data_IF_749746075703
#
_entry.id   IF_749746075703
#
_cell.length_a   1.000
_cell.length_b   1.000
_cell.length_c   1.000
_cell.angle_alpha   90.00
_cell.angle_beta   90.00
_cell.angle_gamma   90.00
#
_symmetry.space_group_name_H-M   'P 1'
#
loop_
_entity.id
_entity.type
_entity.pdbx_description
1 polymer ?
#
# COMPACT_ATOMS: atom_id res chain seq x y z
N UNK A 1 18.30 -104.62 9.06
CA UNK A 1 19.05 -104.28 10.52
C UNK A 1 20.34 -103.56 10.95
N UNK A 2 20.23 -102.95 12.00
CA UNK A 2 20.90 -101.27 12.05
C UNK A 2 22.66 -101.79 12.04
N UNK A 3 22.98 -100.72 11.83
CA UNK A 3 24.38 -100.40 11.60
C UNK A 3 24.41 -99.07 12.35
N UNK A 4 25.47 -99.66 14.14
CA UNK A 4 25.70 -98.17 15.18
C UNK A 4 27.49 -97.61 14.39
N UNK A 5 26.94 -96.25 14.21
CA UNK A 5 28.26 -95.45 13.48
C UNK A 5 28.88 -94.44 14.91
N UNK A 6 29.34 -94.82 15.94
CA UNK A 6 29.79 -93.80 16.79
C UNK A 6 30.71 -92.30 16.50
N UNK A 7 30.01 -91.24 16.76
CA UNK A 7 30.33 -89.97 16.65
C UNK A 7 31.61 -89.81 17.79
N UNK A 8 32.56 -89.27 18.05
CA UNK A 8 33.34 -88.71 18.74
C UNK A 8 32.98 -87.02 18.46
N UNK A 9 32.81 -86.25 19.56
CA UNK A 9 32.36 -85.16 20.14
C UNK A 9 33.84 -84.40 20.67
N UNK A 10 34.53 -83.61 19.45
CA UNK A 10 35.90 -82.79 19.34
C UNK A 10 35.03 -81.45 20.37
N UNK A 11 35.89 -81.47 21.46
CA UNK A 11 35.16 -79.44 22.64
C UNK A 11 35.92 -78.78 21.99
N UNK A 12 36.05 -77.84 21.17
CA UNK A 12 36.69 -76.77 20.75
C UNK A 12 36.65 -75.32 22.03
N UNK A 13 37.70 -75.00 22.56
CA UNK A 13 37.13 -73.68 23.34
C UNK A 13 37.60 -72.59 22.23
N UNK A 14 36.51 -71.93 22.29
CA UNK A 14 36.87 -70.56 21.71
C UNK A 14 36.75 -69.38 22.25
N UNK A 15 38.14 -68.73 22.80
CA UNK A 15 38.49 -67.35 23.88
C UNK A 15 37.83 -66.26 22.56
N UNK A 16 36.69 -65.97 23.59
CA UNK A 16 35.84 -64.90 23.05
C UNK A 16 36.87 -63.31 23.59
N UNK A 17 37.23 -62.64 22.20
CA UNK A 17 37.96 -61.50 22.17
C UNK A 17 37.00 -60.11 22.46
N UNK A 18 36.23 -59.87 23.35
CA UNK A 18 35.28 -58.87 23.48
C UNK A 18 35.99 -57.13 23.05
N UNK A 19 35.86 -57.18 21.82
CA UNK A 19 36.04 -55.82 21.05
C UNK A 19 35.21 -54.75 21.93
N UNK A 20 35.72 -53.57 22.62
CA UNK A 20 35.12 -52.47 23.19
C UNK A 20 34.77 -51.44 21.53
N UNK A 21 33.36 -51.51 21.17
CA UNK A 21 32.85 -50.68 20.20
C UNK A 21 32.37 -49.20 20.68
N UNK A 22 33.74 -47.96 20.20
CA UNK A 22 32.86 -46.41 20.76
C UNK A 22 31.31 -46.67 20.07
N UNK A 23 30.68 -45.91 20.87
CA UNK A 23 29.36 -45.63 20.90
C UNK A 23 29.54 -43.82 20.25
N UNK A 24 28.59 -43.99 18.82
CA UNK A 24 28.76 -42.65 17.99
C UNK A 24 27.66 -42.02 19.09
N UNK A 25 28.56 -40.53 19.41
CA UNK A 25 28.47 -39.63 20.10
C UNK A 25 26.73 -38.89 19.17
N UNK A 26 25.73 -38.90 19.43
CA UNK A 26 24.84 -38.51 18.66
C UNK A 26 24.54 -36.94 19.03
N UNK A 27 25.73 -36.28 17.98
CA UNK A 27 25.66 -34.85 18.29
C UNK A 27 24.30 -34.37 17.98
N UNK A 28 23.34 -33.45 19.13
CA UNK A 28 21.92 -32.52 18.78
C UNK A 28 21.78 -32.01 17.92
N UNK A 29 21.27 -32.03 17.22
CA UNK A 29 21.25 -30.48 16.31
C UNK A 29 21.06 -29.28 17.00
N UNK A 30 21.87 -28.39 16.49
CA UNK A 30 21.56 -26.87 17.14
C UNK A 30 20.35 -26.37 16.97
N UNK A 31 19.69 -26.09 17.82
CA UNK A 31 18.06 -25.36 17.28
C UNK A 31 18.64 -24.08 16.50
N UNK A 32 17.79 -24.58 15.35
CA UNK A 32 17.74 -23.57 14.24
C UNK A 32 16.79 -22.30 14.42
N UNK A 33 17.33 -21.31 15.02
CA UNK A 33 16.33 -20.05 14.92
C UNK A 33 15.57 -19.98 14.08
N UNK A 34 14.01 -20.07 13.88
CA UNK A 34 13.37 -19.50 12.76
C UNK A 34 14.20 -18.25 12.45
N UNK A 35 14.56 -17.62 11.43
CA UNK A 35 15.06 -16.48 11.03
C UNK A 35 13.29 -16.01 10.93
N UNK A 36 13.00 -14.65 11.27
CA UNK A 36 12.00 -14.24 11.06
C UNK A 36 12.65 -13.13 9.89
N UNK A 37 12.19 -13.28 9.03
CA UNK A 37 12.02 -12.46 7.49
C UNK A 37 11.28 -11.27 8.27
N UNK A 38 11.80 -10.16 8.86
CA UNK A 38 10.80 -9.45 8.77
C UNK A 38 10.65 -8.55 8.02
N UNK A 39 9.41 -8.78 6.84
CA UNK A 39 9.44 -7.74 5.93
C UNK A 39 9.25 -6.45 6.10
N UNK A 40 10.31 -6.04 4.96
CA UNK A 40 10.55 -4.23 5.16
C UNK A 40 9.13 -3.39 5.12
N UNK A 41 9.55 -2.61 6.61
CA UNK A 41 8.72 -1.74 6.33
C UNK A 41 8.02 -0.98 5.19
N UNK A 42 6.36 -0.74 5.08
CA UNK A 42 6.11 -0.47 3.50
C UNK A 42 6.53 0.62 3.41
N UNK A 43 7.03 1.48 4.14
CA UNK A 43 7.44 3.14 3.76
C UNK A 43 8.89 2.87 3.12
N UNK A 44 9.59 2.12 3.13
CA UNK A 44 11.14 1.66 4.10
C UNK A 44 11.70 2.42 2.66
N UNK A 45 11.20 2.28 1.58
CA UNK A 45 11.90 2.61 0.07
C UNK A 45 11.65 4.35 -0.01
N UNK A 46 10.69 4.85 0.58
CA UNK A 46 10.53 6.59 -0.10
C UNK A 46 11.15 7.42 0.53
N UNK A 47 11.03 8.40 0.11
CA UNK A 47 11.82 10.05 0.69
C UNK A 47 10.93 10.84 0.78
N UNK A 48 9.67 10.87 0.04
CA UNK A 48 8.60 11.76 0.52
C UNK A 48 7.10 10.84 1.09
N UNK A 49 6.41 11.76 1.65
CA UNK A 49 5.55 10.91 2.38
C UNK A 49 4.29 11.84 2.61
N UNK A 50 2.79 11.78 2.25
CA UNK A 50 1.97 12.87 2.56
C UNK A 50 1.42 11.39 3.88
N UNK A 51 0.89 11.69 4.90
CA UNK A 51 0.50 11.80 6.42
C UNK A 51 -0.95 12.05 6.20
N UNK A 52 -1.72 11.32 5.77
CA UNK A 52 -3.44 11.30 6.57
C UNK A 52 -3.62 10.93 7.85
N UNK A 53 -4.20 11.38 8.45
CA UNK A 53 -4.61 11.38 9.52
C UNK A 53 -6.18 11.30 10.07
N UNK A 54 -6.97 11.17 10.05
CA UNK A 54 -8.33 11.67 10.24
C UNK A 54 -8.55 10.89 11.72
N UNK A 55 -9.60 11.26 12.39
CA UNK A 55 -9.85 11.17 14.23
C UNK A 55 -10.31 9.45 14.29
N UNK A 56 -11.24 8.86 13.41
CA UNK A 56 -11.82 7.90 13.58
C UNK A 56 -11.92 7.29 12.43
N UNK A 57 -12.44 6.05 12.18
CA UNK A 57 -13.12 4.96 10.63
C UNK A 57 -13.96 5.76 9.64
N UNK A 58 -14.57 6.88 10.43
CA UNK A 58 -15.80 7.28 10.04
C UNK A 58 -15.91 8.59 9.27
N UNK A 59 -15.02 9.47 10.45
CA UNK A 59 -14.38 10.85 9.79
C UNK A 59 -14.07 11.23 8.58
N UNK A 60 -14.70 12.20 8.33
CA UNK A 60 -14.72 12.54 6.59
C UNK A 60 -13.56 13.70 7.06
N UNK A 61 -13.43 15.14 8.04
CA UNK A 61 -12.09 15.47 8.07
C UNK A 61 -10.80 14.84 8.52
N UNK A 62 -10.05 15.21 8.05
CA UNK A 62 -8.78 14.98 8.38
C UNK A 62 -7.33 16.39 8.07
N UNK A 63 -6.50 15.45 8.81
CA UNK A 63 -5.05 16.54 8.51
C UNK A 63 -3.88 15.61 7.27
N UNK A 64 -3.32 16.14 6.74
CA UNK A 64 -2.33 15.89 5.84
C UNK A 64 -1.44 16.87 6.18
N UNK A 65 -0.11 16.04 6.18
CA UNK A 65 1.40 16.79 6.80
C UNK A 65 2.29 15.75 5.91
N UNK A 66 2.85 16.46 5.25
CA UNK A 66 4.19 16.30 4.37
C UNK A 66 5.94 16.12 5.16
N UNK A 67 6.21 14.81 4.58
CA UNK A 67 8.07 15.02 5.32
C UNK A 67 8.72 14.37 4.08
N UNK A 68 9.70 14.76 4.38
CA UNK A 68 10.85 14.39 3.63
C UNK A 68 12.25 13.52 4.28
N UNK A 69 12.66 12.84 3.68
CA UNK A 69 14.23 12.43 4.19
C UNK A 69 15.15 12.49 3.18
N UNK A 70 16.61 12.52 3.29
CA UNK A 70 17.61 12.65 2.90
C UNK A 70 18.16 11.33 2.22
N UNK A 71 17.62 10.08 2.61
CA UNK A 71 17.78 8.99 2.41
C UNK A 71 17.11 7.79 3.42
N UNK A 72 16.58 6.77 2.95
CA UNK A 72 15.63 5.46 3.90
C UNK A 72 16.37 5.36 5.08
N UNK A 73 17.31 5.51 5.46
CA UNK A 73 17.74 5.48 7.14
C UNK A 73 17.65 6.89 7.72
N UNK A 74 17.29 7.74 7.15
CA UNK A 74 17.03 8.92 8.07
C UNK A 74 16.19 9.39 8.18
N UNK A 75 15.68 10.08 9.34
CA UNK A 75 14.58 10.26 9.92
C UNK A 75 13.70 11.87 8.98
N UNK A 76 12.73 11.34 9.16
CA UNK A 76 11.58 12.11 8.72
C UNK A 76 11.57 13.60 9.19
N UNK A 77 11.43 14.33 8.50
CA UNK A 77 11.28 15.66 8.77
C UNK A 77 10.16 16.62 7.84
N UNK A 78 9.12 17.31 8.82
CA UNK A 78 7.87 17.87 8.19
C UNK A 78 8.26 18.87 7.07
N UNK A 79 7.82 19.27 6.00
CA UNK A 79 7.38 20.21 5.01
C UNK A 79 6.43 21.00 5.05
N UNK A 80 6.55 22.16 5.43
CA UNK A 80 5.68 23.51 5.59
C UNK A 80 4.45 23.28 6.46
N UNK A 81 3.06 23.83 6.54
CA UNK A 81 1.98 23.61 7.31
C UNK A 81 1.32 22.26 7.16
N UNK A 82 0.42 22.13 8.14
CA UNK A 82 -1.09 21.13 8.03
C UNK A 82 -1.68 21.52 6.88
N UNK A 83 -2.36 20.99 6.06
CA UNK A 83 -3.69 20.90 5.09
C UNK A 83 -4.53 20.37 5.48
N UNK A 84 -5.36 21.40 5.50
CA UNK A 84 -6.86 20.53 6.02
C UNK A 84 -7.34 19.46 4.69
N UNK A 85 -7.98 18.31 4.84
CA UNK A 85 -8.03 17.31 3.92
C UNK A 85 -9.75 16.80 4.23
N UNK A 86 -10.47 16.67 2.96
CA UNK A 86 -11.57 15.73 3.65
C UNK A 86 -11.55 14.21 2.63
N UNK A 87 -11.82 13.53 3.21
CA UNK A 87 -11.72 12.17 2.51
C UNK A 87 -13.11 11.52 2.60
N UNK A 88 -13.61 10.24 1.50
CA UNK A 88 -14.91 9.76 1.62
C UNK A 88 -16.22 9.81 2.21
N UNK A 89 -16.94 9.90 1.61
CA UNK A 89 -18.61 10.30 2.92
C UNK A 89 -18.71 9.11 3.89
N UNK A 90 -17.86 7.91 4.21
CA UNK A 90 -18.11 6.91 4.99
C UNK A 90 -16.70 6.89 5.38
N UNK A 91 -16.31 7.86 5.54
CA UNK A 91 -14.48 7.91 5.84
C UNK A 91 -13.45 6.87 5.35
N UNK A 92 -12.82 6.14 5.90
CA UNK A 92 -11.67 5.19 5.69
C UNK A 92 -11.92 3.73 6.10
N UNK A 93 -11.80 3.23 4.78
CA UNK A 93 -11.10 1.55 4.50
C UNK A 93 -10.01 0.73 4.31
N UNK A 94 -9.42 -0.33 5.11
CA UNK A 94 -8.40 -0.89 4.60
C UNK A 94 -8.28 -1.26 2.77
N UNK A 95 -7.68 -0.30 2.46
CA UNK A 95 -7.13 -0.96 0.71
C UNK A 95 -6.11 -1.93 0.27
N UNK A 96 -6.05 -1.77 -0.52
CA UNK A 96 -4.58 -2.79 -1.33
C UNK A 96 -3.77 -1.42 -1.73
N UNK A 97 -2.57 -1.94 -1.20
CA UNK A 97 -0.94 -1.08 -1.44
C UNK A 97 0.22 -1.65 -0.74
N UNK A 98 1.29 -1.01 -0.41
CA UNK A 98 2.58 -1.43 0.06
C UNK A 98 2.23 -1.68 0.95
N UNK A 99 1.47 -1.81 2.30
CA UNK A 99 1.45 -2.63 3.40
C UNK A 99 0.50 -3.67 2.32
N UNK A 100 0.28 -4.72 1.80
CA UNK A 100 -0.58 -5.77 1.17
C UNK A 100 -2.14 -5.06 1.08
N UNK A 101 -2.97 -5.90 1.75
CA UNK A 101 -4.44 -5.82 1.79
C UNK A 101 -4.62 -5.80 2.89
N UNK A 102 -5.79 -5.21 3.58
CA UNK A 102 -6.75 -5.08 4.58
C UNK A 102 -7.05 -6.50 5.02
N UNK A 103 -6.88 -7.15 5.96
CA UNK A 103 -7.53 -8.27 6.51
C UNK A 103 -8.62 -8.55 7.30
N UNK A 104 -9.80 -9.17 7.18
CA UNK A 104 -10.76 -9.18 8.35
C UNK A 104 -10.90 -9.70 9.98
N UNK A 105 -9.32 -9.70 10.19
CA UNK A 105 -8.90 -10.16 11.32
C UNK A 105 -8.27 -8.24 11.74
N UNK A 106 -8.00 -7.42 11.19
CA UNK A 106 -7.32 -6.10 11.59
C UNK A 106 -8.63 -5.07 12.03
N UNK A 107 -8.78 -4.36 12.87
CA UNK A 107 -9.94 -3.50 13.43
C UNK A 107 -9.89 -2.71 12.03
N UNK A 108 -11.18 -2.02 12.09
CA UNK A 108 -11.77 -1.44 11.01
C UNK A 108 -12.47 -1.62 9.64
N UNK A 109 -13.00 -1.26 8.60
CA UNK A 109 -14.03 -1.52 7.60
C UNK A 109 -12.79 -1.67 6.79
N UNK A 110 -13.05 -3.04 5.77
CA UNK A 110 -12.34 -2.68 4.54
C UNK A 110 -12.98 -2.19 3.26
N UNK A 111 -12.23 -1.43 2.09
CA UNK A 111 -12.72 -0.64 1.42
C UNK A 111 -12.81 -1.96 0.07
N UNK A 112 -14.04 -1.08 -1.00
CA UNK A 112 -14.77 -2.12 -1.64
C UNK A 112 -15.30 -0.97 -2.59
N UNK A 113 -15.71 -1.54 -3.78
CA UNK A 113 -16.10 -0.48 -4.97
C UNK A 113 -17.35 0.24 -4.86
N UNK A 114 -17.46 1.48 -4.68
CA UNK A 114 -18.93 2.34 -4.54
C UNK A 114 -19.24 2.25 -2.76
N UNK A 115 -18.42 1.87 -1.55
CA UNK A 115 -18.59 2.16 -0.35
C UNK A 115 -18.30 3.59 0.42
N UNK A 116 -17.97 4.85 -0.93
CA UNK A 116 -17.75 5.50 -0.43
C UNK A 116 -16.67 6.39 0.83
N UNK A 117 -15.52 5.31 0.72
CA UNK A 117 -14.77 5.85 1.83
C UNK A 117 -13.29 5.36 0.58
N UNK A 118 -12.63 6.39 1.17
CA UNK A 118 -10.89 6.05 1.03
C UNK A 118 -10.61 4.94 1.65
N UNK A 119 -8.92 4.89 1.10
CA UNK A 119 -8.16 3.34 0.81
C UNK A 119 -7.49 3.96 2.53
N UNK A 120 -7.84 2.84 3.57
CA UNK A 120 -6.34 3.41 4.89
C UNK A 120 -5.50 2.42 3.93
N UNK A 121 -3.90 3.04 4.42
CA UNK A 121 -2.83 2.02 4.29
C UNK A 121 -1.83 2.90 3.87
N UNK A 122 -0.79 2.50 2.86
CA UNK A 122 0.14 3.09 2.29
C UNK A 122 0.57 2.79 0.86
N UNK A 123 0.50 3.57 -0.09
CA UNK A 123 -0.13 3.74 -1.32
C UNK A 123 1.02 4.57 -2.06
N UNK A 124 1.51 4.50 -3.10
CA UNK A 124 2.54 5.18 -4.34
C UNK A 124 1.68 6.06 -4.46
N UNK A 125 2.37 7.18 -4.91
CA UNK A 125 1.68 8.68 -5.89
C UNK A 125 2.62 8.35 -7.34
N UNK A 126 2.27 8.06 -8.22
CA UNK A 126 2.62 7.60 -9.52
C UNK A 126 2.70 8.41 -10.57
N UNK A 127 1.66 9.20 -10.70
CA UNK A 127 1.62 10.83 -11.86
C UNK A 127 0.59 11.74 -11.04
N UNK A 128 0.57 12.75 -12.02
CA UNK A 128 -0.09 13.98 -11.84
C UNK A 128 -1.18 13.45 -13.02
N UNK A 129 -2.10 14.41 -13.04
CA UNK A 129 -2.79 14.55 -14.23
C UNK A 129 -4.09 16.34 -14.06
N UNK A 130 -4.18 16.44 -14.88
CA UNK A 130 -5.28 17.92 -15.03
C UNK A 130 -5.30 18.60 -16.62
N UNK A 131 -5.93 19.31 -16.30
CA UNK A 131 -6.56 19.75 -17.51
C UNK A 131 -5.98 21.12 -18.33
N UNK A 132 -4.72 21.26 -18.00
CA UNK A 132 -3.65 22.56 -18.49
C UNK A 132 -2.56 21.28 -19.23
N UNK A 133 -2.69 21.78 -20.71
CA UNK A 133 -1.41 21.01 -21.56
C UNK A 133 -0.47 20.85 -20.90
N UNK A 134 0.54 19.74 -21.04
CA UNK A 134 1.95 19.11 -20.63
C UNK A 134 2.89 20.45 -20.86
N UNK A 135 2.52 21.31 -21.21
CA UNK A 135 4.29 22.36 -21.68
C UNK A 135 4.05 23.90 -20.65
N UNK A 136 2.41 23.59 -20.62
CA UNK A 136 2.07 24.90 -19.36
C UNK A 136 2.29 23.99 -17.74
N UNK A 137 2.24 23.54 -17.90
CA UNK A 137 2.38 21.97 -16.50
C UNK A 137 3.99 21.58 -16.19
N UNK A 138 5.37 22.54 -17.36
CA UNK A 138 6.74 21.77 -17.22
C UNK A 138 7.32 22.08 -15.59
N UNK A 139 6.69 23.22 -14.11
CA UNK A 139 6.75 22.93 -13.11
C UNK A 139 6.26 21.59 -12.82
N UNK A 140 5.90 20.92 -13.03
CA UNK A 140 5.45 19.88 -12.69
C UNK A 140 6.63 18.28 -13.21
N UNK A 141 7.23 17.80 -11.74
CA UNK A 141 7.75 16.80 -12.13
C UNK A 141 7.53 15.59 -12.42
N UNK A 142 6.54 15.27 -11.67
CA UNK A 142 5.58 14.22 -11.78
C UNK A 142 5.54 13.80 -12.99
N UNK A 143 4.96 12.14 -13.40
CA UNK A 143 4.48 11.88 -14.94
C UNK A 143 3.74 12.63 -14.70
N UNK A 144 2.91 13.81 -16.04
CA UNK A 144 1.70 13.98 -16.02
C UNK A 144 0.93 13.56 -16.99
N UNK A 145 -0.29 13.46 -17.42
CA UNK A 145 -1.34 13.31 -17.61
C UNK A 145 -2.42 14.61 -18.03
N UNK A 146 -2.41 15.11 -19.47
CA UNK A 146 -3.69 16.23 -19.67
C UNK A 146 -5.03 15.14 -19.75
N UNK A 147 -5.38 15.89 -18.34
CA UNK A 147 -7.21 15.25 -18.75
C UNK A 147 -7.92 15.94 -19.83
N UNK A 148 -8.17 15.37 -21.02
CA UNK A 148 -9.14 15.80 -21.81
C UNK A 148 -10.37 14.69 -22.07
N UNK A 149 -11.35 14.90 -22.42
CA UNK A 149 -12.70 14.23 -22.78
C UNK A 149 -12.87 12.90 -23.17
N UNK A 150 -11.32 12.73 -23.41
CA UNK A 150 -11.07 11.18 -23.74
C UNK A 150 -10.56 10.45 -22.76
N UNK A 151 -9.97 11.12 -21.36
CA UNK A 151 -8.84 10.43 -20.85
C UNK A 151 -10.36 9.80 -19.63
N UNK A 152 -9.90 8.96 -19.21
CA UNK A 152 -10.92 7.88 -18.53
C UNK A 152 -10.45 7.62 -17.60
N UNK A 153 -10.77 6.93 -16.35
CA UNK A 153 -10.40 5.73 -15.54
C UNK A 153 -11.54 4.83 -15.22
N UNK A 154 -11.48 3.35 -15.54
CA UNK A 154 -12.48 2.83 -15.50
C UNK A 154 -12.75 2.26 -14.39
N UNK A 155 -14.13 2.25 -13.96
CA UNK A 155 -14.76 2.09 -12.71
C UNK A 155 -15.59 0.66 -12.09
N UNK A 156 -15.90 0.03 -13.79
CA UNK A 156 -16.37 -0.99 -14.21
C UNK A 156 -15.69 -2.46 -13.87
N UNK A 157 -16.26 -2.94 -12.43
CA UNK A 157 -15.85 -3.97 -11.91
C UNK A 157 -15.73 -5.18 -13.01
N UNK A 158 -16.56 -5.22 -13.62
CA UNK A 158 -16.28 -6.32 -15.08
C UNK A 158 -15.30 -5.65 -16.05
N UNK A 159 -14.90 -5.09 -16.26
CA UNK A 159 -14.27 -4.28 -17.43
C UNK A 159 -12.72 -5.15 -17.24
N UNK A 160 -12.31 -5.79 -18.00
CA UNK A 160 -10.76 -6.03 -18.41
C UNK A 160 -10.01 -4.58 -17.80
N UNK A 161 -10.25 -3.49 -18.33
CA UNK A 161 -9.77 -2.47 -17.57
C UNK A 161 -9.96 -1.72 -16.72
N UNK A 162 -10.41 -2.77 -15.64
CA UNK A 162 -10.82 -1.90 -14.03
C UNK A 162 -9.43 -1.44 -13.36
N UNK A 163 -9.82 -0.28 -13.10
CA UNK A 163 -9.04 0.51 -12.23
C UNK A 163 -7.51 0.95 -12.83
N UNK A 164 -7.88 0.89 -14.08
CA UNK A 164 -7.21 1.56 -15.22
C UNK A 164 -7.54 3.01 -15.57
N UNK A 165 -6.39 3.85 -15.70
CA UNK A 165 -6.88 5.48 -16.72
C UNK A 165 -5.98 5.11 -17.93
N UNK A 166 -7.29 5.68 -19.26
CA UNK A 166 -6.57 5.13 -20.64
C UNK A 166 -7.26 6.45 -21.34
N UNK A 167 -6.70 6.53 -22.30
CA UNK A 167 -7.63 7.46 -23.44
C UNK A 167 -8.51 6.62 -24.28
N UNK A 168 -9.77 6.94 -24.18
CA UNK A 168 -10.30 6.05 -25.48
C UNK A 168 -10.50 6.73 -26.58
N UNK A 169 -10.10 5.72 -28.04
CA UNK A 169 -10.42 6.06 -29.11
C UNK A 169 -11.57 7.01 -29.44
N UNK A 170 -12.20 7.87 -30.33
CA UNK A 170 -13.56 8.38 -30.55
C UNK A 170 -13.93 6.68 -31.49
N UNK A 171 -15.17 6.50 -31.40
CA UNK A 171 -15.76 5.33 -31.97
C UNK A 171 -14.65 4.14 -31.49
N UNK A 172 -14.83 3.86 -30.84
CA UNK A 172 -13.96 2.45 -30.38
C UNK A 172 -15.13 1.67 -29.53
N UNK A 173 -15.28 0.50 -29.70
CA UNK A 173 -15.72 0.19 -28.42
C UNK A 173 -14.87 -0.29 -27.60
N UNK A 174 -16.32 -0.32 -26.10
CA UNK A 174 -15.64 -0.54 -24.81
C UNK A 174 -16.00 -1.39 -24.31
N UNK A 175 -15.81 -2.35 -23.24
CA UNK A 175 -15.93 -3.56 -22.64
C UNK A 175 -16.34 -2.99 -21.01
N UNK A 176 -16.49 -1.69 -21.19
CA UNK A 176 -17.15 -0.69 -19.64
C UNK A 176 -18.62 -0.30 -20.08
N UNK A 177 -19.38 -0.32 -18.74
CA UNK A 177 -20.59 -0.06 -18.96
C UNK A 177 -20.29 1.58 -17.85
N UNK A 178 -19.53 1.52 -16.88
CA UNK A 178 -19.22 3.02 -16.39
C UNK A 178 -17.39 3.36 -16.39
N UNK A 179 -17.47 4.63 -16.42
CA UNK A 179 -16.02 4.94 -16.24
C UNK A 179 -15.99 6.53 -15.74
N UNK A 180 -15.08 7.33 -15.35
CA UNK A 180 -15.06 8.52 -14.31
C UNK A 180 -14.36 9.33 -15.89
N UNK A 181 -15.25 10.41 -15.93
CA UNK A 181 -14.66 11.63 -17.04
C UNK A 181 -13.82 12.36 -16.11
N UNK A 182 -12.65 12.22 -16.59
CA UNK A 182 -10.98 12.59 -16.08
C UNK A 182 -10.88 14.32 -16.64
N UNK A 183 -11.79 14.78 -17.16
CA UNK A 183 -11.95 16.26 -17.59
C UNK A 183 -13.36 16.82 -16.94
N UNK A 184 -14.04 16.81 -15.77
CA UNK A 184 -15.23 16.70 -15.12
C UNK A 184 -15.56 18.29 -15.20
N UNK A 185 -16.72 19.03 -15.46
CA UNK A 185 -17.08 19.64 -15.72
C UNK A 185 -17.15 21.12 -14.25
N UNK A 186 -17.00 20.44 -13.50
CA UNK A 186 -17.04 21.21 -11.96
C UNK A 186 -15.36 21.43 -11.48
N UNK A 187 -14.47 21.28 -12.44
CA UNK A 187 -13.11 21.94 -12.21
C UNK A 187 -12.50 21.16 -10.91
N UNK A 188 -12.71 20.20 -10.26
CA UNK A 188 -12.25 19.35 -8.99
C UNK A 188 -10.79 18.86 -10.11
N UNK A 189 -11.38 17.84 -10.66
CA UNK A 189 -10.06 17.33 -11.31
C UNK A 189 -9.03 18.21 -12.19
N UNK A 190 -9.25 19.30 -12.28
CA UNK A 190 -8.34 20.48 -12.84
C UNK A 190 -7.37 20.18 -12.37
N UNK A 191 -6.68 19.74 -11.56
CA UNK A 191 -5.17 19.20 -11.06
C UNK A 191 -5.30 17.91 -9.99
N UNK A 192 -4.62 17.01 -10.35
CA UNK A 192 -4.60 15.83 -9.10
C UNK A 192 -3.19 14.90 -9.40
N UNK A 193 -3.62 13.84 -8.30
CA UNK A 193 -2.48 13.09 -8.17
C UNK A 193 -2.85 11.73 -8.26
N UNK A 194 -2.28 10.34 -8.80
CA UNK A 194 -2.95 9.36 -8.86
C UNK A 194 -2.79 8.78 -7.73
N UNK A 195 -3.21 7.92 -6.77
CA UNK A 195 -3.01 7.23 -5.38
C UNK A 195 -2.57 5.57 -5.93
N UNK A 196 -1.83 4.86 -5.95
CA UNK A 196 -1.65 2.97 -6.30
C UNK A 196 -2.51 2.55 -5.44
N UNK A 197 -3.75 2.68 -5.39
CA UNK A 197 -4.72 1.48 -4.52
C UNK A 197 -4.91 0.39 -5.77
N UNK A 198 -4.93 -0.71 -5.09
CA UNK A 198 -5.61 -1.49 -6.08
C UNK A 198 -4.79 -1.99 -7.05
N UNK A 199 -3.68 -2.16 -7.45
CA UNK A 199 -2.68 -1.37 -8.53
C UNK A 199 -3.28 -2.77 -9.71
N UNK A 200 -3.36 -1.77 -11.14
CA UNK A 200 -4.06 -2.39 -12.15
C UNK A 200 -5.06 -2.93 -11.73
N UNK A 201 -6.33 -2.56 -10.82
CA UNK A 201 -7.63 -3.67 -10.63
C UNK A 201 -7.36 -5.25 -10.28
N UNK A 202 -6.28 -5.74 -9.66
CA UNK A 202 -6.17 -6.84 -9.54
C UNK A 202 -7.14 -7.77 -8.43
N UNK A 203 -7.71 -6.99 -8.01
CA UNK A 203 -9.09 -7.04 -6.54
C UNK A 203 -9.40 -6.89 -7.39
N UNK A 204 -11.25 -7.69 -8.16
CA UNK A 204 -11.84 -6.99 -8.94
C UNK A 204 -13.25 -6.70 -7.34
N UNK A 205 -13.53 -5.18 -7.30
CA UNK A 205 -14.54 -4.82 -6.28
C UNK A 205 -13.80 -4.11 -5.35
N UNK A 206 -12.20 -4.33 -5.30
CA UNK A 206 -11.52 -3.44 -4.10
C UNK A 206 -11.62 -2.32 -4.39
N UNK A 207 -12.18 -2.07 -5.22
CA UNK A 207 -12.12 -0.11 -5.20
C UNK A 207 -11.47 0.50 -5.83
N UNK A 208 -11.52 1.56 -6.96
CA UNK A 208 -10.88 1.94 -8.29
C UNK A 208 -11.10 3.22 -8.49
N UNK A 209 -9.91 4.34 -8.78
CA UNK A 209 -10.12 5.30 -9.32
C UNK A 209 -9.66 6.55 -7.95
N UNK A 210 -8.88 5.92 -7.53
CA UNK A 210 -8.35 6.52 -6.18
C UNK A 210 -7.63 7.81 -6.35
N UNK A 211 -7.86 8.84 -6.63
CA UNK A 211 -6.45 10.34 -6.42
C UNK A 211 -7.19 11.24 -4.73
N UNK A 212 -5.94 12.21 -5.47
CA UNK A 212 -5.60 13.34 -4.43
C UNK A 212 -6.46 14.50 -5.23
N UNK A 213 -7.55 14.80 -5.22
CA UNK A 213 -7.97 16.84 -5.71
C UNK A 213 -8.55 17.60 -5.29
N UNK A 214 -8.88 18.42 -6.13
CA UNK A 214 -9.08 19.65 -5.47
C UNK A 214 -10.74 19.38 -4.77
N UNK A 215 -11.03 19.82 -3.59
CA UNK A 215 -12.37 19.99 -3.53
C UNK A 215 -12.96 21.46 -3.84
N UNK A 216 -14.63 21.30 -3.57
CA UNK A 216 -14.69 22.91 -3.61
C UNK A 216 -14.90 23.38 -1.96
N UNK A 217 -14.39 22.94 -0.96
CA UNK A 217 -14.62 23.27 0.35
C UNK A 217 -14.61 22.17 1.19
N UNK A 218 -14.13 22.84 2.72
CA UNK A 218 -13.67 21.81 3.34
C UNK A 218 -15.32 21.29 4.63
N UNK A 219 -16.10 21.67 4.50
CA UNK A 219 -17.30 21.23 4.47
C UNK A 219 -18.17 20.05 3.67
N UNK A 220 -17.41 19.06 2.41
CA UNK A 220 -17.29 18.43 1.50
C UNK A 220 -17.36 16.74 2.14
N UNK A 221 -17.41 16.23 0.99
CA UNK A 221 -16.80 15.06 0.95
C UNK A 221 -16.22 14.33 -0.47
N UNK A 222 -16.30 13.27 -0.79
CA UNK A 222 -15.70 12.46 -1.72
C UNK A 222 -16.29 10.84 -1.92
N UNK A 223 -16.18 10.71 -3.20
CA UNK A 223 -16.93 8.96 -3.04
C UNK A 223 -15.67 7.78 -2.75
N UNK A 224 -14.43 8.41 -2.22
CA UNK A 224 -13.37 7.31 -2.02
C UNK A 224 -11.99 8.45 -2.06
N UNK A 225 -11.85 9.39 -3.08
CA UNK A 225 -10.94 9.90 -2.71
C UNK A 225 -10.26 11.04 -2.08
N UNK A 226 -9.20 11.93 -1.95
CA UNK A 226 -8.79 12.82 -0.54
C UNK A 226 -8.81 14.26 -1.29
N UNK A 227 -9.68 14.93 -0.66
CA UNK A 227 -9.29 16.62 -1.55
C UNK A 227 -9.12 17.61 -0.38
N UNK A 228 -8.66 18.38 -1.14
CA UNK A 228 -8.34 19.66 -0.35
C UNK A 228 -8.05 20.78 -1.53
N UNK A 229 -7.52 22.15 -0.25
CA UNK A 229 -7.52 23.48 -1.18
C UNK A 229 -6.75 23.32 -2.40
N UNK A 230 -6.94 24.19 -3.66
CA UNK A 230 -6.45 24.11 -4.65
C UNK A 230 -4.98 24.61 -4.56
N UNK A 231 -4.54 25.68 -3.12
CA UNK A 231 -3.30 26.17 -3.09
C UNK A 231 -2.90 25.45 -2.26
N UNK A 232 -2.92 24.25 -1.55
CA UNK A 232 -2.25 23.46 -1.54
C UNK A 232 -2.09 21.86 -2.19
N UNK A 233 -2.79 21.88 -3.29
CA UNK A 233 -2.69 20.65 -4.70
C UNK A 233 -1.11 21.25 -5.11
N UNK A 234 -1.43 23.05 -5.63
CA UNK A 234 -0.13 23.86 -6.23
C UNK A 234 0.68 22.97 -5.95
N UNK A 235 0.66 23.62 -4.09
CA UNK A 235 2.13 23.20 -3.54
C UNK A 235 2.78 22.05 -3.46
N UNK A 236 1.75 21.01 -3.52
CA UNK A 236 2.05 19.66 -3.28
C UNK A 236 2.55 19.05 -4.90
N UNK A 237 1.84 19.45 -5.92
CA UNK A 237 2.43 19.05 -7.06
C UNK A 237 4.13 19.68 -7.49
N UNK A 238 4.46 20.88 -7.29
CA UNK A 238 5.11 21.51 -7.10
C UNK A 238 6.85 20.75 -6.39
N UNK A 239 6.16 20.19 -5.02
CA UNK A 239 7.07 19.62 -3.97
C UNK A 239 7.44 17.66 -4.52
N UNK A 240 6.34 17.17 -5.25
CA UNK A 240 6.37 16.05 -5.65
C UNK A 240 7.39 15.37 -6.28
N UNK A 241 8.15 14.92 -5.86
CA UNK A 241 9.08 14.05 -7.07
C UNK A 241 9.39 12.53 -7.61
N UNK A 242 9.36 12.41 -8.59
CA UNK A 242 9.01 10.49 -8.82
C UNK A 242 10.40 10.11 -8.54
N UNK A 243 11.81 10.15 -8.58
CA UNK A 243 12.97 10.06 -7.85
C UNK A 243 12.62 9.64 -6.07
N UNK A 244 12.22 10.34 -5.64
CA UNK A 244 11.89 10.28 -4.34
C UNK A 244 11.08 9.72 -3.88
N UNK A 245 10.22 8.52 -4.58
CA UNK A 245 9.33 7.58 -4.78
C UNK A 245 8.16 8.19 -3.52
N UNK A 246 7.30 9.27 -4.18
CA UNK A 246 6.79 10.05 -3.14
C UNK A 246 5.51 8.74 -2.93
N UNK A 247 4.84 8.38 -1.54
CA UNK A 247 3.95 7.76 -0.97
C UNK A 247 2.27 8.74 -0.16
N UNK A 248 1.54 8.02 -0.24
CA UNK A 248 0.45 8.64 0.86
C UNK A 248 0.23 7.06 1.71
N UNK A 249 0.86 7.99 3.40
CA UNK A 249 0.11 7.57 4.40
C UNK A 249 -1.53 8.22 5.13
N UNK A 250 -2.50 6.73 4.90
CA UNK A 250 -3.68 7.21 5.19
C UNK A 250 -4.64 6.20 5.90
N UNK A 251 -4.54 6.73 7.29
CA UNK A 251 -4.72 6.07 8.87
C UNK A 251 -5.98 6.76 9.38
N UNK A 252 -6.76 6.35 10.41
CA UNK A 252 -7.37 6.52 11.41
C UNK A 252 -6.18 6.68 12.39
N UNK A 253 -6.74 8.00 13.61
CA UNK A 253 -5.90 8.13 14.47
C UNK A 253 -5.26 7.18 15.28
N UNK A 254 -6.11 5.91 15.58
CA UNK A 254 -5.75 4.86 16.27
C UNK A 254 -4.80 3.99 15.44
N UNK A 255 -5.22 3.49 14.48
CA UNK A 255 -4.01 3.02 13.29
C UNK A 255 -2.81 3.50 13.42
N UNK A 256 -2.71 4.71 13.10
CA UNK A 256 -1.44 5.21 13.35
C UNK A 256 -1.11 5.01 14.43
N UNK A 257 -1.11 5.78 15.61
CA UNK A 257 -0.69 5.19 17.10
C UNK A 257 -0.51 3.36 17.09
N UNK A 258 -1.03 2.85 16.86
CA UNK A 258 -0.41 1.23 16.51
C UNK A 258 0.47 1.19 15.72
N UNK A 259 0.53 1.63 14.35
CA UNK A 259 1.37 1.44 13.24
C UNK A 259 2.70 2.01 13.57
N UNK A 260 2.69 3.24 13.60
CA UNK A 260 3.66 3.92 13.99
C UNK A 260 5.14 3.52 13.95
N UNK A 261 5.57 3.07 15.04
CA UNK A 261 6.71 2.04 15.00
C UNK A 261 6.90 1.02 13.87
N UNK A 262 5.93 0.01 13.88
CA UNK A 262 6.11 -1.34 12.82
C UNK A 262 6.35 -0.43 11.44
N UNK A 263 5.92 0.69 11.27
CA UNK A 263 5.74 1.35 9.51
C UNK A 263 6.86 2.26 9.31
N UNK A 264 7.53 2.87 10.68
CA UNK A 264 8.64 3.70 10.78
C UNK A 264 7.98 4.95 10.05
N UNK A 265 6.94 5.35 11.04
CA UNK A 265 6.04 7.03 10.55
C UNK A 265 6.60 7.72 11.42
N UNK A 266 6.60 9.33 11.00
CA UNK A 266 7.37 10.43 11.87
C UNK A 266 6.13 10.29 13.02
N UNK A 267 6.86 10.95 14.07
CA UNK A 267 6.14 11.01 15.09
C UNK A 267 5.24 12.62 14.79
N UNK A 268 4.02 13.16 15.32
CA UNK A 268 3.37 13.81 15.20
C UNK A 268 3.30 14.37 16.61
N UNK A 269 3.03 15.41 17.16
CA UNK A 269 3.32 16.50 18.13
C UNK A 269 1.48 16.43 18.86
N UNK A 270 1.25 16.73 20.42
CA UNK A 270 -0.02 16.30 20.42
C UNK A 270 -0.16 18.26 19.95
N UNK A 271 0.49 19.02 19.97
CA UNK A 271 0.12 20.53 19.44
C UNK A 271 -0.62 20.66 18.36
N UNK A 272 -0.32 19.13 17.08
CA UNK A 272 -0.92 19.92 16.00
C UNK A 272 -2.15 18.81 16.17
N UNK A 273 -3.01 18.82 16.98
CA UNK A 273 -4.28 19.01 16.95
C UNK A 273 -5.41 20.32 16.45
N UNK A 274 -6.70 19.53 15.41
CA UNK A 274 -7.42 19.88 14.71
C UNK A 274 -8.25 21.14 15.50
#
# INVERSE_FOLDING_TARGET
MPSVGRVVATLAVVAGITACQPHPVATAPLPVSPATSSAAAPTASALQMLLVITDDWDAVPGVMRRFERDGVRSVWRPVGSDIAVVVGGAGLGWGDGLHGTGSPNEPGPIKQEGDNRSPAGVFRLTSAFGYAPRDSMSWITMPYAQATDAYKCVDDAASIHYNQMLFRQPGSAVDWRSAEDMHRRDSLYRMGVVVEHNANGQRVGAGSCIFLHIWPGAAGNTSGCTAFSSDAMNALLAWLKPESLPILVQLPRSEYDRLRALWGLPAITHSDRP
#
